data_IF_993466611131
#
_entry.id   IF_993466611131
#
_cell.length_a   1.000
_cell.length_b   1.000
_cell.length_c   1.000
_cell.angle_alpha   90.00
_cell.angle_beta   90.00
_cell.angle_gamma   90.00
#
_symmetry.space_group_name_H-M   'P 1'
#
loop_
_entity.id
_entity.type
_entity.pdbx_description
1 polymer ?
#
# COMPACT_ATOMS: atom_id res chain seq x y z
N UNK A 1 -20.03 -15.60 -5.61
CA UNK A 1 -19.62 -14.12 -5.61
C UNK A 1 -18.12 -13.89 -5.09
N UNK A 2 -17.60 -12.76 -6.00
CA UNK A 2 -16.44 -12.85 -5.98
C UNK A 2 -16.32 -11.81 -4.84
N UNK A 3 -15.22 -12.21 -3.87
CA UNK A 3 -14.72 -10.82 -2.86
C UNK A 3 -14.61 -10.12 -3.21
N UNK A 4 -14.71 -8.60 -2.60
CA UNK A 4 -14.40 -7.60 -3.17
C UNK A 4 -12.54 -7.28 -3.21
N UNK A 5 -11.80 -6.88 -4.17
CA UNK A 5 -10.63 -6.95 -4.14
C UNK A 5 -9.94 -6.12 -3.76
N UNK A 6 -9.12 -6.01 -2.57
CA UNK A 6 -8.25 -4.76 -1.98
C UNK A 6 -7.65 -4.10 -2.54
N UNK A 7 -7.49 -2.57 -2.50
CA UNK A 7 -6.89 -1.96 -3.08
C UNK A 7 -5.80 -1.59 -2.49
N UNK A 8 -4.87 -0.98 -3.02
CA UNK A 8 -3.40 -0.74 -2.72
C UNK A 8 -3.27 0.95 -2.96
N UNK A 9 -2.61 1.27 -1.96
CA UNK A 9 -2.31 2.81 -1.44
C UNK A 9 -0.93 3.12 -0.94
N UNK A 10 0.16 3.64 -1.95
CA UNK A 10 1.52 3.60 -1.06
C UNK A 10 1.88 4.84 -1.10
N UNK A 11 2.22 4.97 0.45
CA UNK A 11 2.49 6.58 0.73
C UNK A 11 4.00 6.40 1.29
N UNK A 12 4.43 7.38 0.47
CA UNK A 12 6.47 7.16 0.37
C UNK A 12 7.11 8.36 0.53
N UNK A 13 8.02 8.53 0.72
CA UNK A 13 9.18 9.78 0.39
C UNK A 13 9.34 9.79 -1.09
N UNK A 14 9.54 10.85 -1.78
CA UNK A 14 9.90 11.07 -2.73
C UNK A 14 8.73 10.81 -3.94
N UNK A 15 9.84 10.10 -4.83
CA UNK A 15 8.81 9.22 -6.17
C UNK A 15 9.03 7.48 -5.48
N UNK A 16 9.51 6.66 -5.00
CA UNK A 16 9.33 5.50 -4.55
C UNK A 16 8.28 5.26 -4.54
N UNK A 17 7.40 5.84 -3.94
CA UNK A 17 6.27 4.92 -4.45
C UNK A 17 5.97 4.74 -6.05
N UNK A 18 5.62 5.78 -6.77
CA UNK A 18 5.66 5.59 -8.12
C UNK A 18 6.55 4.54 -8.97
N UNK A 19 8.00 4.66 -8.63
CA UNK A 19 9.04 3.76 -9.37
C UNK A 19 8.45 2.42 -8.70
N UNK A 20 7.73 2.02 -7.38
CA UNK A 20 7.72 0.59 -7.05
C UNK A 20 6.54 0.44 -8.10
N UNK A 21 5.69 1.14 -8.43
CA UNK A 21 3.97 0.49 -8.97
C UNK A 21 4.71 0.27 -10.34
N UNK A 22 5.40 1.16 -11.12
CA UNK A 22 5.82 1.59 -12.44
C UNK A 22 6.96 -0.20 -12.68
N UNK A 23 7.55 -0.50 -11.53
CA UNK A 23 8.36 -1.99 -11.72
C UNK A 23 7.33 -3.18 -11.23
N UNK A 24 6.33 -2.58 -10.62
CA UNK A 24 5.38 -3.89 -10.68
C UNK A 24 4.84 -3.71 -11.83
N UNK A 25 4.56 -3.08 -12.61
CA UNK A 25 3.73 -2.99 -13.89
C UNK A 25 4.39 -3.49 -15.22
N UNK A 26 5.96 -3.37 -14.49
CA UNK A 26 6.76 -3.90 -15.96
C UNK A 26 6.95 -5.30 -15.60
N UNK A 27 6.69 -6.19 -14.59
CA UNK A 27 6.94 -7.58 -14.20
C UNK A 27 5.80 -8.08 -14.61
N UNK A 28 4.98 -7.57 -13.67
CA UNK A 28 2.79 -8.06 -13.76
C UNK A 28 2.20 -7.63 -14.71
N UNK A 29 2.44 -6.80 -15.49
CA UNK A 29 1.31 -5.95 -16.60
C UNK A 29 0.76 -4.30 -15.70
N UNK A 30 0.49 -3.94 -16.12
CA UNK A 30 -0.10 -2.69 -15.23
C UNK A 30 -1.60 -2.88 -14.46
N UNK A 31 -1.37 -2.70 -13.10
CA UNK A 31 -2.26 -2.82 -12.28
C UNK A 31 -3.23 -2.03 -11.86
N UNK A 32 -4.36 -2.02 -12.20
CA UNK A 32 -5.59 -1.31 -11.77
C UNK A 32 -5.67 -1.12 -9.87
N UNK A 33 -6.66 -0.35 -9.65
CA UNK A 33 -6.95 -0.19 -8.32
C UNK A 33 -5.75 0.24 -7.18
N UNK A 34 -4.59 0.64 -7.71
CA UNK A 34 -3.22 0.99 -6.97
C UNK A 34 -3.42 3.06 -7.26
N UNK A 35 -2.79 3.40 -6.34
CA UNK A 35 -2.77 4.84 -5.92
C UNK A 35 -1.20 5.17 -5.06
N UNK A 36 -0.74 6.64 -5.61
CA UNK A 36 0.49 6.56 -4.37
C UNK A 36 0.31 8.16 -3.80
N UNK A 37 1.26 8.30 -3.13
CA UNK A 37 0.76 9.63 -2.48
C UNK A 37 2.35 10.04 -2.05
N UNK A 38 2.91 10.99 -2.40
CA UNK A 38 4.22 11.47 -1.95
C UNK A 38 4.04 12.46 -0.49
N UNK A 39 5.65 12.13 0.45
CA UNK A 39 5.39 12.99 0.86
C UNK A 39 5.93 14.34 0.70
N UNK A 40 6.12 14.99 -0.55
CA UNK A 40 6.71 16.23 -0.76
C UNK A 40 6.11 17.09 -1.17
N UNK A 41 6.60 18.14 -0.67
CA UNK A 41 4.82 19.57 -0.48
C UNK A 41 3.97 19.43 0.72
N UNK A 42 4.17 18.52 1.58
CA UNK A 42 2.96 18.45 2.57
C UNK A 42 3.93 17.84 3.66
N UNK A 43 2.46 19.31 4.30
CA UNK A 43 3.02 18.97 6.25
C UNK A 43 2.69 18.39 6.60
N UNK A 44 2.56 17.79 8.03
CA UNK A 44 1.98 16.46 8.67
C UNK A 44 0.88 16.13 8.71
N UNK A 45 -0.06 17.23 9.12
CA UNK A 45 -1.55 17.44 8.89
C UNK A 45 -1.79 17.52 7.46
N UNK A 46 -1.27 18.21 6.33
CA UNK A 46 -1.26 17.81 4.95
C UNK A 46 -1.44 16.48 4.53
N UNK A 47 -0.35 15.81 4.58
CA UNK A 47 -0.16 14.46 4.02
C UNK A 47 -0.96 13.89 4.93
N UNK A 48 -1.88 14.02 5.76
CA UNK A 48 -3.07 13.20 6.51
C UNK A 48 -3.71 13.22 6.17
N UNK A 49 -4.23 14.30 5.66
CA UNK A 49 -5.67 14.79 4.72
C UNK A 49 -5.41 14.27 3.18
N UNK A 50 -4.22 14.43 2.87
CA UNK A 50 -3.88 13.94 1.20
C UNK A 50 -4.14 12.38 1.02
N UNK A 51 -3.93 11.35 2.16
CA UNK A 51 -3.65 10.03 2.26
C UNK A 51 -5.67 9.81 2.43
N UNK A 52 -6.19 10.45 3.22
CA UNK A 52 -7.44 10.07 3.70
C UNK A 52 -8.56 10.19 2.54
N UNK A 53 -8.41 11.57 1.71
CA UNK A 53 -8.67 11.73 0.79
C UNK A 53 -8.68 10.94 -0.82
N UNK A 54 -7.65 10.37 -0.45
CA UNK A 54 -6.66 9.53 -1.49
C UNK A 54 -7.45 7.82 -1.36
N UNK A 55 -8.11 7.66 -0.11
CA UNK A 55 -9.06 6.51 0.42
C UNK A 55 -10.19 6.68 0.08
N UNK A 56 -10.44 7.72 0.55
CA UNK A 56 -12.09 8.31 -0.29
C UNK A 56 -12.57 8.50 -2.26
N UNK A 57 -11.26 8.16 -2.56
CA UNK A 57 -11.49 8.05 -4.12
C UNK A 57 -10.97 6.40 -4.20
N UNK A 58 -11.10 5.81 -3.48
CA UNK A 58 -11.03 4.25 -4.43
C UNK A 58 -13.02 4.09 -3.82
N UNK A 59 -13.78 2.70 -4.71
CA UNK A 59 -14.79 2.47 -4.54
C UNK A 59 -14.96 1.99 -2.62
N UNK A 60 -16.18 2.37 -2.56
CA UNK A 60 -16.53 2.54 -0.67
C UNK A 60 -16.49 1.18 -0.07
N UNK A 61 -16.72 -0.05 -0.79
CA UNK A 61 -16.80 -0.99 -0.11
C UNK A 61 -15.08 -2.28 -0.59
N UNK A 62 -14.20 -1.35 -0.97
CA UNK A 62 -13.22 -1.84 -1.24
C UNK A 62 -12.26 -1.53 -0.10
N UNK A 63 -12.07 -2.70 0.51
CA UNK A 63 -10.68 -2.63 1.36
C UNK A 63 -9.72 -2.16 1.08
N UNK A 64 -8.62 -1.21 1.88
CA UNK A 64 -7.82 -0.60 1.53
C UNK A 64 -6.15 -1.08 1.93
N UNK A 65 -5.16 -1.52 1.38
CA UNK A 65 -3.85 -2.00 2.07
C UNK A 65 -3.36 -0.36 1.69
N UNK A 66 -2.88 0.22 2.69
CA UNK A 66 -1.56 0.90 2.77
C UNK A 66 -0.37 0.77 3.05
N UNK A 67 0.45 0.73 2.06
CA UNK A 67 1.92 0.79 2.21
C UNK A 67 2.14 2.17 2.50
N UNK A 68 3.73 1.81 3.47
CA UNK A 68 5.12 2.79 3.55
C UNK A 68 6.26 2.53 3.76
N UNK A 69 6.82 2.97 2.99
CA UNK A 69 7.97 2.92 2.84
C UNK A 69 8.95 2.56 4.42
N UNK A 70 8.91 3.44 5.07
CA UNK A 70 9.32 3.56 6.53
C UNK A 70 8.28 3.31 7.61
N UNK A 71 8.49 2.64 9.03
CA UNK A 71 7.33 2.31 9.84
C UNK A 71 7.52 4.29 10.79
N UNK A 72 8.33 4.71 10.38
CA UNK A 72 9.25 6.24 11.23
C UNK A 72 8.97 6.88 10.30
N UNK A 73 8.99 8.18 10.52
CA UNK A 73 9.14 9.32 9.07
C UNK A 73 8.03 9.96 9.33
N UNK A 74 7.32 10.43 8.45
CA UNK A 74 6.73 11.35 8.12
C UNK A 74 5.47 10.96 7.50
N UNK A 75 5.86 9.89 6.45
CA UNK A 75 4.92 8.49 6.29
C UNK A 75 4.21 7.65 6.80
N UNK A 76 5.44 7.61 7.74
CA UNK A 76 5.05 6.28 8.71
C UNK A 76 3.80 7.13 10.32
N UNK A 77 4.39 8.04 10.49
CA UNK A 77 3.29 9.04 11.69
C UNK A 77 2.10 9.28 11.03
N UNK A 78 1.99 9.83 9.36
CA UNK A 78 0.68 10.10 8.77
C UNK A 78 -0.39 8.84 8.87
N UNK A 79 0.41 7.57 8.22
CA UNK A 79 0.01 6.67 8.29
C UNK A 79 -0.84 5.81 9.21
N UNK A 80 -0.14 5.97 10.46
CA UNK A 80 -0.70 5.20 12.34
C UNK A 80 -1.93 6.28 12.18
N UNK A 81 -2.08 7.35 12.09
CA UNK A 81 -2.99 8.48 12.56
C UNK A 81 -4.42 7.83 11.66
N UNK A 82 -4.20 7.74 10.81
CA UNK A 82 -5.14 7.46 9.21
C UNK A 82 -6.48 6.85 10.05
N UNK A 83 -7.60 6.89 10.00
CA UNK A 83 -8.63 6.53 10.18
C UNK A 83 -9.49 6.47 9.16
N UNK A 84 -10.32 6.17 8.68
CA UNK A 84 -11.37 6.41 7.47
C UNK A 84 -12.78 5.74 7.95
N UNK A 85 -13.75 6.41 8.34
CA UNK A 85 -14.78 6.03 8.80
C UNK A 85 -15.85 5.43 7.78
N UNK A 86 -15.95 3.72 7.90
CA UNK A 86 -16.82 3.00 6.96
C UNK A 86 -15.83 2.39 6.19
N UNK A 87 -14.39 2.30 6.47
CA UNK A 87 -13.26 1.55 5.61
C UNK A 87 -12.60 0.75 6.10
N UNK A 88 -12.64 0.20 5.97
CA UNK A 88 -11.41 -1.42 6.14
C UNK A 88 -10.07 -0.72 5.46
N UNK A 89 -8.80 -0.28 6.31
CA UNK A 89 -7.68 -0.25 6.03
C UNK A 89 -6.47 -0.96 6.63
N UNK A 90 -5.84 -1.66 6.14
CA UNK A 90 -4.86 -2.50 6.56
C UNK A 90 -3.79 -1.83 6.30
N UNK A 91 -2.57 -2.07 7.13
CA UNK A 91 -1.39 -0.88 6.78
C UNK A 91 -0.46 -1.93 7.35
N UNK A 92 1.02 -1.63 6.37
CA UNK A 92 1.81 -2.04 6.55
C UNK A 92 3.49 -1.79 5.95
N UNK A 93 4.10 -1.62 6.87
CA UNK A 93 5.44 -0.71 6.86
C UNK A 93 6.53 -1.60 6.38
N UNK A 94 7.62 -0.48 5.49
CA UNK A 94 8.90 -1.06 5.04
C UNK A 94 8.80 -1.73 3.39
N UNK A 95 7.90 -1.34 2.81
CA UNK A 95 7.49 -1.52 1.80
C UNK A 95 8.78 -2.12 0.34
N UNK A 96 8.46 -3.43 0.04
CA UNK A 96 9.97 -3.43 -0.57
C UNK A 96 8.85 -4.67 -2.12
N UNK A 97 9.56 -4.87 -3.08
CA UNK A 97 9.05 -5.15 -4.58
C UNK A 97 8.78 -6.43 -4.17
N UNK A 98 9.22 -7.22 -3.91
CA UNK A 98 9.03 -8.86 -3.37
C UNK A 98 7.65 -8.58 -2.19
N UNK A 99 7.40 -8.20 -1.67
CA UNK A 99 6.09 -7.84 -0.74
C UNK A 99 5.13 -7.32 -2.08
N UNK A 100 4.85 -6.23 -2.87
CA UNK A 100 4.47 -5.99 -3.90
C UNK A 100 3.42 -6.88 -4.54
N UNK A 101 4.79 -7.32 -5.31
CA UNK A 101 4.44 -9.15 -6.11
C UNK A 101 3.56 -9.32 -5.75
N UNK A 102 3.59 -9.95 -4.49
CA UNK A 102 2.93 -11.21 -3.48
C UNK A 102 1.51 -10.08 -3.79
N UNK A 103 1.30 -9.27 -3.37
CA UNK A 103 0.22 -8.66 -2.85
C UNK A 103 -0.36 -8.85 -4.28
N UNK A 104 -0.12 -7.94 -5.53
CA UNK A 104 -0.58 -7.88 -6.19
C UNK A 104 -1.23 -9.44 -7.43
N UNK A 105 -0.08 -10.73 -6.98
CA UNK A 105 -0.48 -11.68 -7.74
C UNK A 105 -1.22 -12.33 -7.06
N UNK A 106 -2.10 -12.08 -5.78
CA UNK A 106 -2.88 -12.85 -5.07
C UNK A 106 -4.26 -12.57 -4.54
N UNK A 107 -4.33 -11.11 -4.49
CA UNK A 107 -5.00 -10.01 -4.38
C UNK A 107 -6.82 -10.74 -4.40
N UNK A 108 -6.90 -11.29 -5.88
CA UNK A 108 -7.96 -11.43 -6.76
C UNK A 108 -8.17 -12.74 -6.22
N UNK A 109 -7.48 -13.85 -5.56
CA UNK A 109 -7.63 -15.15 -4.81
C UNK A 109 -7.58 -15.64 -3.27
N UNK A 110 -7.30 -14.75 -2.60
CA UNK A 110 -6.86 -14.54 -0.89
C UNK A 110 -7.69 -13.71 -0.38
N UNK A 111 -7.93 -13.86 0.84
CA UNK A 111 -8.45 -12.93 1.89
C UNK A 111 -7.09 -12.22 2.19
N UNK A 112 -7.67 -11.33 2.91
CA UNK A 112 -6.80 -10.01 3.49
C UNK A 112 -6.02 -11.26 4.59
N UNK A 113 -6.87 -11.37 5.09
CA UNK A 113 -6.20 -12.17 6.71
C UNK A 113 -5.16 -13.37 6.35
N UNK A 114 -5.61 -13.91 5.20
CA UNK A 114 -4.03 -14.83 4.52
C UNK A 114 -3.55 -14.05 3.75
N UNK A 115 -3.29 -12.70 2.92
CA UNK A 115 -2.16 -12.25 2.22
C UNK A 115 -1.93 -11.18 2.96
N UNK A 116 -1.87 -10.95 4.02
CA UNK A 116 -1.45 -9.79 4.98
C UNK A 116 0.22 -10.82 5.44
N UNK A 117 -0.50 -11.32 6.13
CA UNK A 117 1.06 -12.74 6.53
C UNK A 117 1.80 -12.99 5.45
N UNK A 118 0.99 -13.36 4.42
CA UNK A 118 1.94 -14.22 3.35
C UNK A 118 3.10 -12.76 2.75
N UNK A 119 2.23 -11.83 2.38
CA UNK A 119 3.19 -10.26 2.29
C UNK A 119 4.32 -10.09 3.11
N UNK A 120 3.79 -10.00 4.54
CA UNK A 120 5.19 -10.14 5.13
C UNK A 120 6.38 -10.79 5.12
N UNK A 121 5.88 -11.87 4.96
CA UNK A 121 6.91 -13.16 4.73
C UNK A 121 7.74 -12.95 3.85
N UNK A 122 7.21 -12.36 2.21
CA UNK A 122 7.90 -12.83 0.90
C UNK A 122 8.40 -11.28 1.14
N UNK A 123 8.23 -10.37 1.81
CA UNK A 123 9.00 -8.88 1.86
C UNK A 123 10.38 -9.35 2.89
N UNK A 124 10.15 -9.99 3.66
CA UNK A 124 11.53 -10.08 4.62
C UNK A 124 12.33 -11.53 3.98
N UNK A 125 11.97 -12.20 3.22
CA UNK A 125 12.35 -13.20 2.64
C UNK A 125 13.17 -12.54 1.08
N UNK A 126 12.87 -11.65 0.74
CA UNK A 126 13.49 -11.01 -0.35
C UNK A 126 15.06 -10.32 0.38
N UNK A 127 15.09 -10.16 1.72
CA UNK A 127 16.66 -9.89 2.19
C UNK A 127 17.00 -11.35 2.35
N UNK A 128 18.90 -11.17 1.55
CA UNK A 128 19.44 -12.17 1.37
C UNK A 128 21.14 -11.83 1.19
N UNK A 129 21.55 -12.26 1.59
CA UNK A 129 23.01 -12.41 1.87
C UNK A 129 24.14 -13.28 1.29
N UNK A 130 24.10 -12.69 -0.04
CA UNK A 130 24.73 -14.01 -1.08
C UNK A 130 26.32 -14.21 -0.79
#
# INVERSE_FOLDING_TARGET
>A
MNPIRPVALLVTHGVLGEELVRTVAAILGPQPDVATVSNSGFSADGLTNAIEQRVREFPADAPVVLFTDLAAGSCGIASRRLGVEGRIVRKITGVNLPMLLEFFHYRDTLSLDELLPRMEAKGKAGIVIL
#
